data_IF_075496683291
#
_entry.id   IF_075496683291
#
_cell.length_a   1.000
_cell.length_b   1.000
_cell.length_c   1.000
_cell.angle_alpha   90.00
_cell.angle_beta   90.00
_cell.angle_gamma   90.00
#
_symmetry.space_group_name_H-M   'P 1'
#
loop_
_entity.id
_entity.type
_entity.pdbx_description
1 polymer ?
#
# COMPACT_ATOMS: atom_id res chain seq x y z
N UNK A 1 3.51 -52.23 20.39
CA UNK A 1 3.70 -50.85 19.54
C UNK A 1 2.43 -50.52 18.32
N UNK A 2 2.02 -49.88 18.48
CA UNK A 2 1.24 -49.05 17.32
C UNK A 2 1.62 -48.47 16.47
N UNK A 3 0.86 -49.08 15.28
CA UNK A 3 1.31 -48.06 13.87
C UNK A 3 -0.01 -47.24 13.33
N UNK A 4 -0.55 -46.05 12.62
CA UNK A 4 -0.78 -45.18 12.23
C UNK A 4 -1.64 -46.22 10.47
N UNK A 5 -2.72 -46.78 10.38
CA UNK A 5 -3.35 -47.04 8.79
C UNK A 5 -3.53 -45.98 7.67
N UNK A 6 -3.17 -45.14 8.46
CA UNK A 6 -3.02 -44.09 7.45
C UNK A 6 -2.48 -43.75 6.36
N UNK A 7 -2.62 -44.15 4.89
CA UNK A 7 -1.29 -43.99 4.41
C UNK A 7 -0.17 -42.48 4.26
N UNK A 8 -0.60 -41.26 4.41
CA UNK A 8 0.42 -40.55 5.10
C UNK A 8 0.67 -40.08 6.49
N UNK A 9 0.03 -40.86 7.07
CA UNK A 9 0.42 -40.19 8.62
C UNK A 9 1.83 -40.99 9.03
N UNK A 10 2.25 -41.89 8.69
CA UNK A 10 3.73 -42.49 9.69
C UNK A 10 3.81 -42.69 10.85
N UNK A 11 3.33 -42.13 11.86
CA UNK A 11 3.02 -42.18 12.98
C UNK A 11 2.98 -44.12 14.28
N UNK A 12 4.03 -43.90 14.74
CA UNK A 12 4.12 -45.03 15.43
C UNK A 12 4.51 -44.86 16.51
N UNK A 13 4.09 -45.98 17.51
CA UNK A 13 4.59 -45.86 18.97
C UNK A 13 4.55 -47.04 19.85
N UNK A 14 5.25 -46.96 21.49
CA UNK A 14 4.79 -48.11 22.43
C UNK A 14 4.62 -47.65 23.71
N UNK A 15 3.74 -48.19 24.10
CA UNK A 15 3.19 -48.09 25.30
C UNK A 15 4.29 -49.15 26.57
N UNK A 16 4.75 -48.55 27.33
CA UNK A 16 5.18 -49.37 28.21
C UNK A 16 4.46 -48.75 29.60
N UNK A 17 3.92 -49.26 30.43
CA UNK A 17 3.22 -49.48 31.14
C UNK A 17 3.99 -49.25 32.61
N UNK A 18 4.15 -48.49 33.33
CA UNK A 18 4.42 -48.26 34.78
C UNK A 18 3.33 -47.24 35.49
N UNK A 19 2.80 -48.43 36.11
CA UNK A 19 1.99 -47.40 37.74
C UNK A 19 3.01 -46.59 38.69
N UNK A 20 2.74 -45.60 38.75
CA UNK A 20 2.10 -45.26 40.21
C UNK A 20 2.31 -43.71 40.14
N UNK A 21 1.21 -43.26 40.75
CA UNK A 21 1.01 -41.72 41.24
C UNK A 21 1.60 -40.95 41.92
N UNK A 22 2.79 -40.38 41.88
CA UNK A 22 2.71 -39.14 42.34
C UNK A 22 3.13 -37.95 41.56
N UNK A 23 1.83 -36.65 42.41
CA UNK A 23 1.97 -35.37 41.36
C UNK A 23 3.15 -34.85 40.42
N UNK A 24 3.54 -34.49 39.65
CA UNK A 24 4.56 -34.25 38.94
C UNK A 24 4.34 -32.41 38.77
N UNK A 25 3.33 -32.21 40.09
CA UNK A 25 3.31 -30.13 39.91
C UNK A 25 4.03 -30.03 40.97
N UNK A 26 4.86 -30.61 41.39
CA UNK A 26 5.86 -30.04 42.43
C UNK A 26 7.32 -29.75 41.81
N UNK A 27 7.48 -30.83 40.78
CA UNK A 27 9.30 -31.10 40.01
C UNK A 27 9.07 -29.58 38.94
N UNK A 28 7.91 -29.06 38.33
CA UNK A 28 7.91 -28.25 37.43
C UNK A 28 8.34 -26.60 38.04
N UNK A 29 8.01 -26.47 39.57
CA UNK A 29 8.76 -25.35 39.79
C UNK A 29 9.90 -25.10 39.85
N UNK A 30 10.96 -26.11 39.64
CA UNK A 30 12.38 -25.73 39.94
C UNK A 30 13.41 -25.43 38.62
N UNK A 31 12.36 -25.94 37.52
CA UNK A 31 13.17 -25.91 35.84
C UNK A 31 12.78 -24.91 35.20
N UNK A 32 12.81 -23.54 35.92
CA UNK A 32 12.87 -22.63 34.83
C UNK A 32 14.31 -22.78 34.76
N UNK A 33 14.34 -22.84 33.50
CA UNK A 33 15.63 -22.87 32.82
C UNK A 33 15.52 -21.18 32.03
N UNK A 34 16.47 -20.39 33.31
CA UNK A 34 16.72 -19.32 32.74
C UNK A 34 16.65 -19.38 30.86
N UNK A 35 15.99 -19.36 29.83
CA UNK A 35 16.26 -18.52 28.74
C UNK A 35 16.87 -17.27 28.26
N UNK A 36 18.17 -17.04 28.46
CA UNK A 36 19.18 -15.59 28.70
C UNK A 36 17.43 -15.13 27.45
N UNK A 37 17.39 -14.12 27.86
CA UNK A 37 16.61 -12.81 27.08
C UNK A 37 18.13 -12.75 26.39
N UNK A 38 16.85 -12.84 24.56
CA UNK A 38 17.82 -12.19 23.37
C UNK A 38 18.40 -10.67 24.30
N UNK A 39 17.83 -10.07 24.83
CA UNK A 39 17.82 -8.44 25.00
C UNK A 39 18.55 -8.11 26.13
N UNK A 40 19.77 -7.28 25.95
CA UNK A 40 20.00 -6.29 27.22
C UNK A 40 19.20 -6.11 28.03
N UNK A 41 19.26 -6.68 29.45
CA UNK A 41 18.26 -5.50 30.43
C UNK A 41 18.95 -4.50 30.75
N UNK A 42 18.06 -3.42 30.61
CA UNK A 42 18.47 -1.91 30.73
C UNK A 42 17.49 -1.28 32.25
N UNK A 43 18.08 -0.24 32.55
CA UNK A 43 17.32 0.66 33.71
C UNK A 43 18.12 1.92 33.74
N UNK A 44 17.54 2.95 34.10
CA UNK A 44 17.76 4.27 34.23
C UNK A 44 19.10 4.46 34.84
N UNK A 45 19.30 3.93 35.84
CA UNK A 45 20.25 4.09 36.57
C UNK A 45 21.78 3.84 35.56
N UNK A 46 21.30 2.44 35.05
CA UNK A 46 22.54 1.66 33.73
C UNK A 46 22.95 2.79 32.88
N UNK A 47 21.58 3.86 32.56
CA UNK A 47 21.90 4.66 31.36
C UNK A 47 21.97 5.77 31.71
N UNK A 48 22.77 6.06 33.39
CA UNK A 48 22.72 7.68 33.38
C UNK A 48 21.51 8.63 33.43
N UNK A 49 20.34 8.02 33.02
CA UNK A 49 19.02 9.09 33.13
C UNK A 49 19.40 9.89 34.02
N UNK A 50 18.59 11.22 33.63
CA UNK A 50 18.48 12.20 34.58
C UNK A 50 17.38 12.77 34.19
N UNK A 51 16.43 13.69 35.28
CA UNK A 51 15.35 14.47 34.64
C UNK A 51 15.33 15.85 34.12
N UNK A 52 14.90 16.45 33.10
CA UNK A 52 15.47 17.34 32.34
C UNK A 52 16.11 18.69 33.15
N UNK A 53 16.59 18.83 32.43
CA UNK A 53 16.86 20.75 33.01
C UNK A 53 16.22 21.90 32.06
N UNK A 54 16.40 22.70 33.04
CA UNK A 54 14.81 23.92 32.44
C UNK A 54 15.56 24.83 31.37
N UNK A 55 16.90 24.00 30.34
CA UNK A 55 17.45 24.41 28.96
C UNK A 55 16.03 23.52 28.48
N UNK A 56 16.16 22.54 28.40
CA UNK A 56 15.49 22.08 27.98
C UNK A 56 13.86 21.22 27.79
N UNK A 57 13.43 22.09 28.73
CA UNK A 57 12.13 22.20 29.22
C UNK A 57 12.03 23.11 28.38
N UNK A 58 12.38 24.89 28.15
CA UNK A 58 12.56 25.71 27.11
C UNK A 58 12.41 25.06 26.29
N UNK A 59 13.43 24.27 25.67
CA UNK A 59 13.56 23.98 23.92
C UNK A 59 12.17 23.29 23.46
N UNK A 60 11.32 22.58 24.82
CA UNK A 60 10.48 21.66 24.54
C UNK A 60 8.83 22.69 24.34
N UNK A 61 9.18 24.03 25.02
CA UNK A 61 7.87 25.16 25.27
C UNK A 61 8.28 25.55 23.94
N UNK A 62 9.25 26.04 23.94
CA UNK A 62 9.28 26.75 22.03
C UNK A 62 8.87 25.69 21.16
N UNK A 63 8.10 25.01 21.49
CA UNK A 63 7.53 23.60 20.36
C UNK A 63 6.13 23.48 20.64
N UNK A 64 5.41 24.49 21.66
CA UNK A 64 4.62 24.04 22.32
C UNK A 64 4.45 23.04 23.29
N UNK A 65 5.29 22.19 23.99
CA UNK A 65 5.42 20.91 24.31
C UNK A 65 5.29 21.12 25.90
N UNK A 66 4.53 20.90 26.94
CA UNK A 66 3.81 20.93 28.15
C UNK A 66 5.39 20.50 29.40
N UNK A 67 5.12 20.78 30.35
CA UNK A 67 6.37 19.64 31.01
C UNK A 67 5.48 19.03 31.26
N UNK A 68 3.97 18.86 31.46
CA UNK A 68 3.50 17.64 31.85
C UNK A 68 3.10 16.41 30.89
N UNK A 69 3.42 17.35 30.19
CA UNK A 69 3.43 15.82 28.60
C UNK A 69 4.78 15.17 28.78
N UNK A 70 5.75 16.03 28.96
CA UNK A 70 7.08 15.46 29.44
C UNK A 70 7.36 14.76 30.36
N UNK A 71 6.63 14.91 31.45
CA UNK A 71 6.33 13.95 32.64
C UNK A 71 5.88 13.03 32.37
N UNK A 72 4.59 12.59 32.01
CA UNK A 72 3.60 11.52 31.50
C UNK A 72 4.12 10.77 30.55
N UNK A 73 5.17 10.99 29.68
CA UNK A 73 5.80 10.19 28.53
C UNK A 73 7.20 9.72 28.89
N UNK A 74 7.39 10.25 30.20
CA UNK A 74 8.73 9.98 30.77
C UNK A 74 9.70 10.50 30.20
N UNK A 75 10.15 11.76 29.45
CA UNK A 75 11.26 12.35 28.63
C UNK A 75 12.09 12.71 29.35
N UNK A 76 13.43 12.48 29.17
CA UNK A 76 14.61 12.43 30.36
C UNK A 76 15.58 13.23 29.18
N UNK A 77 16.92 13.55 29.86
CA UNK A 77 18.10 13.68 29.61
C UNK A 77 19.46 12.39 30.25
N UNK A 78 20.32 12.72 28.88
CA UNK A 78 21.47 12.13 29.49
C UNK A 78 22.56 12.59 29.07
N UNK A 79 23.91 12.84 30.01
CA UNK A 79 25.04 13.52 30.12
C UNK A 79 26.29 12.61 28.80
N UNK A 80 26.39 12.88 28.12
CA UNK A 80 27.39 11.96 27.30
C UNK A 80 28.49 12.94 27.09
N UNK A 81 29.58 13.05 27.08
CA UNK A 81 30.95 13.26 26.99
C UNK A 81 31.06 14.99 27.10
N UNK A 82 29.98 15.26 28.17
CA UNK A 82 30.13 16.48 28.78
C UNK A 82 28.97 17.40 27.71
N UNK A 83 27.96 16.66 26.72
CA UNK A 83 26.72 17.07 26.37
C UNK A 83 25.91 16.74 26.68
N UNK A 84 24.62 17.77 26.85
CA UNK A 84 23.27 17.06 27.56
C UNK A 84 22.58 16.63 26.20
N UNK A 85 21.89 15.56 25.69
CA UNK A 85 21.09 14.74 24.76
C UNK A 85 19.50 14.55 25.73
N UNK A 86 19.00 14.62 25.10
CA UNK A 86 17.24 14.42 24.98
C UNK A 86 17.14 12.64 24.65
N UNK A 87 16.49 12.20 25.91
CA UNK A 87 17.02 10.52 25.86
C UNK A 87 14.78 10.45 26.01
N UNK A 88 14.69 9.33 25.43
CA UNK A 88 12.99 8.98 24.92
C UNK A 88 12.88 7.61 25.57
N UNK A 89 12.95 7.13 27.19
CA UNK A 89 12.28 6.47 27.43
C UNK A 89 11.71 5.25 27.11
N UNK A 90 11.51 3.97 26.28
CA UNK A 90 10.80 2.85 25.64
C UNK A 90 10.08 1.96 26.81
N UNK A 91 9.05 2.19 27.49
CA UNK A 91 8.31 1.02 28.51
C UNK A 91 7.28 0.06 27.58
N UNK A 92 7.51 -1.37 28.62
CA UNK A 92 6.72 -1.79 28.51
C UNK A 92 5.87 -2.29 29.58
N UNK A 93 4.71 -2.33 29.96
CA UNK A 93 4.24 -2.58 31.61
C UNK A 93 5.08 -1.84 32.36
N UNK A 94 5.38 -0.33 32.08
CA UNK A 94 6.28 0.51 33.16
C UNK A 94 7.76 0.12 33.29
N UNK A 95 8.21 -0.78 32.39
CA UNK A 95 10.01 -1.56 32.67
C UNK A 95 10.44 -0.94 31.44
N UNK A 96 11.40 0.11 31.67
CA UNK A 96 11.95 0.53 30.43
C UNK A 96 12.81 -0.73 29.99
N UNK A 97 12.42 -0.93 28.32
CA UNK A 97 12.85 -1.61 27.70
C UNK A 97 13.80 -1.26 26.18
N UNK A 98 13.96 0.07 25.98
CA UNK A 98 15.10 0.83 25.05
C UNK A 98 15.28 2.23 25.64
N UNK A 99 16.13 2.42 25.04
CA UNK A 99 15.94 4.17 25.33
C UNK A 99 16.50 4.89 23.59
N UNK A 100 16.01 5.67 22.75
CA UNK A 100 16.59 6.16 22.01
C UNK A 100 16.73 8.00 22.15
N UNK A 101 18.28 8.44 22.04
CA UNK A 101 18.49 9.65 22.01
C UNK A 101 18.52 10.71 21.05
N UNK A 102 18.64 11.89 21.56
CA UNK A 102 18.41 12.99 20.22
C UNK A 102 19.44 13.77 21.07
N UNK A 103 20.74 14.27 19.52
CA UNK A 103 21.24 15.37 20.17
C UNK A 103 20.74 16.28 19.58
N UNK A 104 21.63 17.75 20.36
CA UNK A 104 20.99 19.00 19.66
C UNK A 104 21.28 19.63 18.25
N UNK A 105 22.31 18.57 17.69
CA UNK A 105 22.36 18.42 15.72
C UNK A 105 21.43 17.67 15.27
N UNK A 106 19.95 17.26 16.20
CA UNK A 106 19.32 16.13 15.60
C UNK A 106 19.59 14.44 14.95
N UNK A 107 20.79 14.78 15.66
CA UNK A 107 21.48 13.23 15.66
C UNK A 107 20.60 12.48 16.15
N UNK A 108 20.10 10.72 16.13
CA UNK A 108 19.71 10.13 16.91
C UNK A 108 20.31 8.78 16.82
N UNK A 109 20.70 8.56 18.12
CA UNK A 109 21.04 7.08 18.44
C UNK A 109 19.76 6.08 19.33
N UNK A 110 20.49 4.76 19.42
CA UNK A 110 19.40 4.21 20.37
C UNK A 110 20.48 3.19 20.67
N UNK A 111 19.97 2.52 22.07
CA UNK A 111 20.53 1.34 22.68
C UNK A 111 20.73 0.38 22.10
N UNK A 112 21.62 -0.28 21.84
CA UNK A 112 21.72 -1.61 21.15
C UNK A 112 21.83 -2.58 22.09
N UNK A 113 21.24 -3.67 20.95
CA UNK A 113 20.62 -5.59 21.56
C UNK A 113 19.72 -4.63 22.51
N UNK A 114 18.91 -4.32 22.58
CA UNK A 114 17.35 -4.13 23.13
C UNK A 114 15.92 -4.32 22.02
N UNK A 115 14.74 -4.80 22.60
CA UNK A 115 13.77 -4.97 21.56
C UNK A 115 13.23 -3.79 21.29
N UNK A 116 12.76 -3.60 20.25
CA UNK A 116 12.34 -2.70 19.26
C UNK A 116 11.21 -2.38 19.34
N UNK A 117 10.48 -1.82 20.37
CA UNK A 117 9.14 -1.29 20.57
C UNK A 117 8.50 0.01 20.24
N UNK A 118 7.25 0.45 20.04
CA UNK A 118 6.50 1.52 19.65
C UNK A 118 6.70 2.42 21.26
N UNK A 119 7.27 3.69 20.90
CA UNK A 119 7.30 4.74 21.92
C UNK A 119 5.67 5.05 22.22
N UNK A 120 5.96 4.94 23.54
CA UNK A 120 4.29 4.97 24.52
C UNK A 120 3.25 3.87 24.01
N UNK A 121 3.86 2.82 24.10
CA UNK A 121 2.95 1.21 23.94
C UNK A 121 1.99 1.24 24.87
N UNK A 122 2.32 1.65 26.32
CA UNK A 122 1.81 1.49 27.20
C UNK A 122 0.49 2.19 27.13
N UNK A 123 0.25 3.47 26.24
CA UNK A 123 -1.01 4.10 26.52
C UNK A 123 -1.87 3.20 25.49
N UNK A 124 -1.27 2.56 24.78
CA UNK A 124 -2.78 1.81 23.87
C UNK A 124 -3.05 0.29 24.02
N UNK A 125 -2.67 0.05 25.31
CA UNK A 125 -2.86 -1.54 25.76
C UNK A 125 -4.60 -2.07 25.35
N UNK A 126 -5.15 -1.19 25.90
CA UNK A 126 -6.78 -1.84 25.58
C UNK A 126 -7.18 -0.54 24.89
N UNK A 127 -6.65 0.14 23.96
CA UNK A 127 -6.95 1.09 23.32
C UNK A 127 -7.91 0.24 21.46
N UNK A 128 -9.35 0.75 21.46
CA UNK A 128 -9.45 0.33 20.58
C UNK A 128 -9.32 1.10 18.86
N UNK A 129 -9.34 2.27 19.08
CA UNK A 129 -8.83 3.71 18.17
C UNK A 129 -7.33 3.90 18.47
N UNK A 130 -5.92 3.65 18.03
CA UNK A 130 -4.51 4.69 17.89
C UNK A 130 -4.29 5.23 16.75
N UNK A 131 -3.39 5.84 17.11
CA UNK A 131 -2.42 7.21 16.09
C UNK A 131 -1.07 6.55 16.40
N UNK A 132 -0.56 6.60 15.15
CA UNK A 132 0.52 6.03 14.85
C UNK A 132 1.43 6.93 13.94
N UNK A 133 2.39 7.81 14.49
CA UNK A 133 2.85 8.78 14.40
C UNK A 133 4.35 8.30 13.99
N UNK A 134 5.56 8.95 12.93
CA UNK A 134 6.86 8.86 12.56
C UNK A 134 7.64 9.20 14.14
N UNK A 135 7.62 10.11 14.80
CA UNK A 135 8.64 10.79 15.46
C UNK A 135 8.43 11.42 17.05
N UNK A 136 8.99 11.22 18.16
CA UNK A 136 8.49 10.90 19.37
C UNK A 136 8.11 12.41 19.29
N UNK A 137 8.71 13.07 18.60
CA UNK A 137 8.05 14.90 18.97
C UNK A 137 6.62 14.75 18.19
N UNK A 138 6.38 14.42 17.39
CA UNK A 138 5.21 14.15 17.27
C UNK A 138 4.04 13.58 17.73
N UNK A 139 4.37 11.88 18.95
CA UNK A 139 3.87 11.92 19.59
C UNK A 139 3.15 12.61 21.07
N UNK A 140 4.65 13.43 21.30
CA UNK A 140 3.62 14.65 22.61
C UNK A 140 3.00 15.45 21.83
N UNK A 141 3.37 16.07 20.74
CA UNK A 141 2.43 17.02 20.31
C UNK A 141 0.98 16.65 19.48
N UNK A 142 0.79 15.23 19.70
CA UNK A 142 -0.97 14.66 20.11
C UNK A 142 -1.25 15.20 20.98
N UNK A 143 -0.45 14.51 22.19
CA UNK A 143 -0.83 14.19 23.64
C UNK A 143 -1.09 15.82 23.68
N UNK A 144 -0.80 17.14 23.43
CA UNK A 144 -0.86 18.63 23.74
C UNK A 144 -2.17 18.76 23.21
N UNK A 145 -2.77 18.07 22.09
CA UNK A 145 -4.23 17.75 21.01
C UNK A 145 -4.72 17.05 21.58
N UNK A 146 -4.73 16.19 23.11
CA UNK A 146 -5.86 15.52 23.46
C UNK A 146 -5.46 14.12 23.23
N UNK A 147 -5.09 13.94 22.45
CA UNK A 147 -4.48 12.35 21.99
C UNK A 147 -3.68 11.23 22.99
N UNK A 148 -3.95 10.83 24.19
CA UNK A 148 -3.04 9.72 24.77
C UNK A 148 -2.93 8.37 23.82
N UNK A 149 -3.84 8.14 23.75
CA UNK A 149 -4.03 6.53 22.50
C UNK A 149 -2.92 6.61 21.64
N UNK A 150 -2.00 7.74 21.36
CA UNK A 150 -0.80 7.70 20.16
C UNK A 150 0.86 7.18 20.54
N UNK A 151 1.42 6.45 19.56
CA UNK A 151 2.15 5.58 19.53
C UNK A 151 3.40 6.15 18.23
N UNK A 152 4.49 6.25 18.75
CA UNK A 152 5.60 6.73 17.70
C UNK A 152 6.61 5.43 17.08
N UNK A 153 6.79 5.29 15.74
CA UNK A 153 7.87 4.30 15.49
C UNK A 153 8.93 4.51 16.11
N UNK A 154 10.16 3.29 16.28
CA UNK A 154 11.32 3.34 17.04
C UNK A 154 11.94 3.60 15.65
N UNK A 155 11.90 2.85 14.79
CA UNK A 155 12.78 3.50 13.29
C UNK A 155 12.00 4.32 12.90
N UNK A 156 12.79 5.62 12.22
CA UNK A 156 11.79 6.33 11.42
C UNK A 156 11.71 5.82 9.42
N UNK A 157 10.91 6.49 9.14
CA UNK A 157 10.38 5.67 7.61
C UNK A 157 11.61 5.68 6.56
N UNK A 158 11.16 4.73 5.47
CA UNK A 158 12.17 4.06 4.82
C UNK A 158 11.80 5.02 4.03
N UNK A 159 13.50 4.37 2.72
CA UNK A 159 13.11 5.73 1.82
C UNK A 159 12.05 5.21 0.83
N UNK A 160 11.78 4.30 0.55
CA UNK A 160 10.59 3.88 -0.65
C UNK A 160 9.98 2.46 -0.10
N UNK A 161 8.93 2.47 -0.83
CA UNK A 161 7.91 1.27 -0.21
C UNK A 161 8.88 -0.02 -0.97
N UNK A 162 8.27 -1.38 -0.31
CA UNK A 162 8.92 -2.19 -0.62
C UNK A 162 8.42 -3.07 -2.04
N UNK A 163 8.95 -3.42 -2.96
CA UNK A 163 8.40 -4.08 -4.23
C UNK A 163 8.21 -5.29 -4.39
N UNK A 164 8.32 -5.89 -3.43
CA UNK A 164 8.73 -7.27 -2.76
C UNK A 164 7.04 -7.77 -2.16
N UNK A 165 6.65 -8.58 -2.03
CA UNK A 165 5.25 -9.18 -0.84
C UNK A 165 6.01 -9.15 0.47
N UNK A 166 5.05 -9.14 1.50
CA UNK A 166 5.29 -9.23 2.53
C UNK A 166 6.20 -10.00 3.12
N UNK A 167 7.46 -9.56 3.53
CA UNK A 167 8.61 -11.17 4.75
C UNK A 167 7.17 -11.82 5.71
N UNK A 168 7.97 -12.77 6.08
CA UNK A 168 7.45 -13.86 7.22
C UNK A 168 7.82 -12.96 8.59
N UNK A 169 7.07 -13.02 9.92
CA UNK A 169 7.52 -12.38 10.82
C UNK A 169 9.00 -12.31 11.15
N UNK A 170 9.83 -13.38 10.99
CA UNK A 170 11.19 -13.93 11.32
C UNK A 170 12.02 -12.88 10.54
N UNK A 171 11.70 -12.59 9.08
CA UNK A 171 12.42 -12.16 7.91
C UNK A 171 12.32 -10.47 7.89
N UNK A 172 11.05 -10.25 8.60
CA UNK A 172 10.50 -8.44 9.10
C UNK A 172 11.24 -7.30 10.17
N UNK A 173 12.94 -7.73 9.78
CA UNK A 173 13.68 -6.83 10.80
C UNK A 173 13.33 -5.65 11.03
N UNK A 174 13.07 -4.98 9.97
CA UNK A 174 13.10 -3.50 9.97
C UNK A 174 11.58 -3.10 10.50
N UNK A 175 10.50 -4.28 10.75
CA UNK A 175 9.83 -4.19 11.46
C UNK A 175 9.10 -4.62 12.45
N UNK A 176 9.96 -5.23 12.92
CA UNK A 176 9.99 -6.01 14.16
C UNK A 176 9.23 -5.79 14.81
N UNK A 177 9.24 -4.57 15.77
CA UNK A 177 8.72 -3.71 16.66
C UNK A 177 7.26 -3.88 16.19
N UNK A 178 6.39 -4.19 15.38
CA UNK A 178 4.99 -4.66 14.98
C UNK A 178 4.84 -5.71 15.77
N UNK A 179 5.67 -6.95 15.31
CA UNK A 179 5.47 -8.14 15.65
C UNK A 179 5.67 -8.58 17.36
N UNK A 180 6.26 -8.23 18.05
CA UNK A 180 6.85 -7.97 18.66
C UNK A 180 5.64 -6.95 19.88
N UNK A 181 4.75 -6.04 19.22
CA UNK A 181 3.65 -5.02 19.93
C UNK A 181 2.45 -6.11 19.36
N UNK A 182 2.23 -7.05 18.58
CA UNK A 182 1.09 -7.90 18.26
C UNK A 182 -0.21 -7.78 18.87
N UNK A 183 0.09 -8.14 20.11
CA UNK A 183 -1.11 -8.29 21.32
C UNK A 183 -1.34 -7.09 21.28
N UNK A 184 -1.24 -6.05 21.51
CA UNK A 184 -1.31 -4.33 21.58
C UNK A 184 -2.61 -3.95 20.17
N UNK A 185 -1.60 -4.53 18.73
CA UNK A 185 -2.42 -3.95 18.02
C UNK A 185 -3.33 -4.51 17.30
N UNK A 186 -3.75 -6.23 18.10
CA UNK A 186 -4.68 -7.39 17.09
C UNK A 186 -5.95 -6.44 18.25
N UNK A 187 -6.17 -6.01 19.32
CA UNK A 187 -7.20 -5.42 19.96
C UNK A 187 -7.78 -3.95 19.33
N UNK A 188 -6.91 -3.33 18.29
CA UNK A 188 -7.81 -2.11 17.89
C UNK A 188 -7.99 -2.45 16.56
N UNK A 189 -9.07 -2.07 16.76
CA UNK A 189 -10.26 -1.67 15.01
C UNK A 189 -9.79 -0.58 14.33
N UNK A 190 -9.14 0.43 14.84
CA UNK A 190 -8.87 1.91 13.67
C UNK A 190 -7.46 2.14 14.29
N UNK A 191 -6.39 2.32 12.97
CA UNK A 191 -5.50 2.63 13.46
C UNK A 191 -5.09 3.92 12.38
N UNK A 192 -5.13 5.43 12.61
CA UNK A 192 -5.07 6.38 12.17
C UNK A 192 -3.10 6.74 12.03
N UNK A 193 -2.53 6.76 10.56
CA UNK A 193 -1.82 6.67 10.59
C UNK A 193 -1.07 8.77 10.09
N UNK A 194 -0.43 9.00 11.06
CA UNK A 194 -0.39 9.95 10.75
C UNK A 194 1.20 10.46 10.96
N UNK A 195 2.41 9.92 9.64
CA UNK A 195 3.30 10.09 9.55
C UNK A 195 3.42 11.13 8.86
N UNK A 196 4.86 11.95 8.54
CA UNK A 196 5.48 12.88 7.81
C UNK A 196 4.93 12.78 6.24
N UNK A 197 4.77 14.27 5.99
CA UNK A 197 3.97 14.61 4.39
C UNK A 197 4.87 14.56 3.39
N UNK A 198 5.82 13.75 3.70
CA UNK A 198 6.99 13.81 2.81
C UNK A 198 7.26 12.45 1.59
N UNK A 199 7.87 12.27 0.83
CA UNK A 199 7.81 10.30 0.28
C UNK A 199 8.38 9.77 1.10
N UNK A 200 8.95 10.00 2.50
CA UNK A 200 9.66 8.93 2.98
C UNK A 200 8.71 8.42 3.91
N UNK A 201 7.83 9.62 5.21
CA UNK A 201 6.35 9.58 5.87
C UNK A 201 5.35 8.72 4.78
N UNK A 202 5.19 8.86 3.58
CA UNK A 202 4.23 8.53 2.88
C UNK A 202 4.52 6.52 2.18
N UNK A 203 5.76 6.16 2.50
CA UNK A 203 6.31 5.25 2.30
C UNK A 203 6.26 4.55 3.61
N UNK A 204 6.34 5.11 4.85
CA UNK A 204 6.12 4.50 5.72
C UNK A 204 4.58 3.86 6.24
N UNK A 205 3.83 4.90 5.90
CA UNK A 205 2.11 4.64 6.17
C UNK A 205 1.61 3.73 5.12
N UNK A 206 2.13 3.44 4.17
CA UNK A 206 2.09 2.38 2.97
C UNK A 206 2.42 0.93 3.71
N UNK A 207 4.10 0.99 4.18
CA UNK A 207 4.34 -0.26 4.76
C UNK A 207 3.70 -0.76 5.68
N UNK A 208 3.05 -0.02 6.74
CA UNK A 208 2.30 0.12 8.01
C UNK A 208 0.91 -0.69 7.44
N UNK A 209 0.12 0.06 6.58
CA UNK A 209 -0.87 -0.11 5.85
C UNK A 209 -1.10 -1.85 5.71
N UNK A 210 0.18 -2.11 4.75
CA UNK A 210 0.24 -3.47 3.89
C UNK A 210 -0.06 -4.66 5.16
N UNK A 211 1.04 -4.17 6.80
CA UNK A 211 0.94 -5.07 7.69
C UNK A 211 -0.22 -5.28 8.51
N UNK A 212 -0.98 -4.17 8.96
CA UNK A 212 -1.70 -3.89 10.38
C UNK A 212 -3.14 -3.76 9.32
N UNK A 213 -3.29 -4.31 8.05
CA UNK A 213 -4.35 -4.28 6.80
C UNK A 213 -5.06 -2.86 6.77
N UNK A 214 -5.21 -2.90 5.46
CA UNK A 214 -6.10 -1.42 4.99
C UNK A 214 -7.16 -1.10 5.65
N UNK A 215 -7.79 -2.29 5.83
CA UNK A 215 -9.18 -2.08 5.97
C UNK A 215 -9.42 -1.51 7.60
N UNK A 216 -8.43 -1.41 8.03
CA UNK A 216 -8.44 -0.88 9.45
C UNK A 216 -7.33 0.38 9.65
N UNK A 217 -6.77 0.92 8.33
CA UNK A 217 -6.05 1.90 8.54
C UNK A 217 -6.93 3.37 7.66
N UNK A 218 -6.30 4.53 8.49
CA UNK A 218 -6.89 5.71 7.95
C UNK A 218 -5.58 6.77 8.36
N UNK A 219 -5.63 7.85 7.02
CA UNK A 219 -4.67 8.48 6.63
C UNK A 219 -4.70 9.67 7.02
N UNK A 220 -3.93 10.47 7.85
CA UNK A 220 -3.85 12.44 8.04
C UNK A 220 -3.62 12.78 7.05
N UNK A 221 -4.27 13.59 6.59
CA UNK A 221 -4.26 14.51 5.34
C UNK A 221 -3.50 16.10 5.81
N UNK A 222 -2.00 16.50 6.02
CA UNK A 222 -1.82 17.35 6.74
C UNK A 222 -2.14 18.54 6.11
N UNK A 223 -2.67 19.72 6.73
CA UNK A 223 -3.09 21.24 6.21
C UNK A 223 -2.39 21.65 5.25
N UNK A 224 -2.93 22.70 4.21
CA UNK A 224 -2.16 23.82 2.92
C UNK A 224 -1.26 24.44 3.97
N UNK A 225 -0.03 24.78 4.38
CA UNK A 225 0.54 26.04 4.46
C UNK A 225 0.18 27.36 3.69
N UNK A 226 0.75 26.61 1.88
CA UNK A 226 0.50 27.73 0.73
C UNK A 226 -0.04 26.65 -0.03
N UNK A 227 -0.27 27.39 -1.40
CA UNK A 227 -0.73 26.97 -2.15
C UNK A 227 -0.17 25.32 -2.83
N UNK A 228 1.03 25.38 -2.35
CA UNK A 228 2.66 24.34 -2.80
C UNK A 228 2.59 23.55 -1.55
N UNK A 229 3.13 23.49 -0.41
CA UNK A 229 3.32 23.23 0.84
C UNK A 229 2.69 22.80 1.24
N UNK A 230 2.53 21.47 1.70
CA UNK A 230 1.35 21.12 2.86
C UNK A 230 2.44 21.44 4.51
N UNK A 231 1.72 21.14 5.88
CA UNK A 231 2.36 20.91 6.86
C UNK A 231 3.03 19.66 6.82
N UNK A 232 4.73 19.43 7.34
CA UNK A 232 5.36 18.12 7.24
C UNK A 232 4.49 17.21 8.16
N UNK A 233 4.43 17.56 9.50
CA UNK A 233 4.37 16.96 10.75
C UNK A 233 3.27 17.64 12.08
N UNK A 234 2.81 16.70 11.91
CA UNK A 234 2.47 16.88 13.69
C UNK A 234 2.66 18.08 14.59
N UNK A 235 3.74 18.70 14.91
CA UNK A 235 4.70 18.94 15.68
C UNK A 235 4.76 20.54 15.47
N UNK A 236 4.67 20.66 13.95
CA UNK A 236 4.76 21.66 13.11
C UNK A 236 3.54 22.28 12.80
N UNK A 237 2.22 21.16 12.89
CA UNK A 237 0.82 21.52 12.83
C UNK A 237 0.46 22.38 14.16
N UNK A 238 1.64 21.91 15.26
CA UNK A 238 1.22 22.36 16.61
C UNK A 238 1.74 23.63 17.03
N UNK A 239 2.63 23.86 16.57
CA UNK A 239 3.53 24.79 16.58
C UNK A 239 2.76 26.44 15.69
N UNK A 240 2.47 26.14 14.77
CA UNK A 240 2.06 27.07 13.88
C UNK A 240 0.30 27.21 13.90
N UNK A 241 -0.53 26.40 14.01
CA UNK A 241 -1.81 26.55 14.15
C UNK A 241 -2.78 25.58 15.33
N UNK A 242 -1.91 25.42 16.02
CA UNK A 242 -2.22 24.69 17.52
C UNK A 242 -2.93 23.55 17.95
N UNK A 243 -2.91 23.52 19.25
CA UNK A 243 -3.57 22.16 19.11
C UNK A 243 -4.99 21.83 18.99
N UNK A 244 -6.18 22.96 18.84
CA UNK A 244 -7.39 22.69 18.13
C UNK A 244 -7.29 22.42 16.96
N UNK A 245 -6.37 23.17 16.03
CA UNK A 245 -6.58 22.41 14.53
C UNK A 245 -5.88 21.12 14.16
N UNK A 246 -4.91 20.76 15.12
CA UNK A 246 -4.28 19.61 15.24
C UNK A 246 -5.15 18.42 15.33
N UNK A 247 -6.09 18.83 16.16
CA UNK A 247 -7.46 17.94 16.36
C UNK A 247 -8.32 17.70 15.54
N UNK A 248 -8.81 18.40 14.99
CA UNK A 248 -9.83 18.51 13.83
C UNK A 248 -8.91 18.34 12.41
N UNK A 249 -7.90 18.51 12.54
CA UNK A 249 -6.63 17.22 11.23
C UNK A 249 -6.88 15.54 11.54
N UNK A 250 -6.94 15.79 12.75
CA UNK A 250 -6.59 14.05 13.04
C UNK A 250 -7.91 13.31 13.36
N UNK A 251 -8.70 13.83 13.20
CA UNK A 251 -10.28 13.51 13.66
C UNK A 251 -10.78 13.39 12.45
N UNK A 252 -10.74 14.37 11.10
CA UNK A 252 -10.71 13.67 9.98
C UNK A 252 -10.17 13.49 8.88
N UNK A 253 -9.12 12.36 9.34
CA UNK A 253 -8.19 11.02 8.98
C UNK A 253 -9.54 10.47 7.87
N UNK A 254 -8.84 10.17 6.93
CA UNK A 254 -9.75 9.16 5.65
C UNK A 254 -9.30 7.86 5.49
N UNK A 255 -10.43 7.11 5.12
CA UNK A 255 -9.75 5.68 5.01
C UNK A 255 -8.45 5.99 4.17
N UNK A 256 -7.97 4.69 4.51
CA UNK A 256 -6.60 4.62 3.62
C UNK A 256 -6.99 3.57 2.25
N UNK A 257 -6.51 4.17 1.33
CA UNK A 257 -6.56 3.57 0.46
C UNK A 257 -7.07 1.76 -0.07
N UNK A 258 -8.49 1.59 -0.68
CA UNK A 258 -7.95 0.12 -0.82
C UNK A 258 -8.06 0.20 -1.97
N UNK A 259 -6.96 -0.70 -3.21
CA UNK A 259 -7.08 -1.20 -3.91
C UNK A 259 -8.37 -1.55 -4.63
N UNK A 260 -9.29 -1.07 -5.71
CA UNK A 260 -10.25 -1.81 -6.59
C UNK A 260 -11.76 -1.28 -5.78
N UNK A 261 -11.42 -0.58 -4.73
CA UNK A 261 -12.96 0.36 -3.64
C UNK A 261 -11.97 1.40 -4.28
N UNK A 262 -13.68 2.22 -4.36
CA UNK A 262 -13.71 3.19 -5.25
C UNK A 262 -14.92 4.00 -4.48
N UNK A 263 -14.99 5.55 -4.27
CA UNK A 263 -16.50 6.21 -3.51
C UNK A 263 -17.21 5.82 -5.28
N UNK A 264 -18.57 5.87 -4.50
CA UNK A 264 -19.64 5.90 -5.39
C UNK A 264 -19.51 7.26 -6.09
N UNK A 265 -19.40 8.38 -5.51
CA UNK A 265 -19.42 9.81 -5.34
C UNK A 265 -18.71 9.82 -6.51
N UNK A 266 -17.60 9.61 -6.74
CA UNK A 266 -16.16 9.92 -7.38
C UNK A 266 -17.03 9.47 -9.24
N UNK A 267 -17.88 9.20 -9.25
CA UNK A 267 -18.26 8.56 -10.89
C UNK A 267 -19.25 9.22 -11.04
N UNK A 268 -19.94 10.56 -9.94
CA UNK A 268 -21.08 11.28 -10.70
C UNK A 268 -21.71 11.98 -11.68
N UNK A 269 -20.28 12.63 -11.87
CA UNK A 269 -19.42 13.46 -13.15
C UNK A 269 -19.52 12.05 -14.04
N UNK A 270 -19.16 11.45 -14.18
CA UNK A 270 -18.82 10.12 -15.45
C UNK A 270 -19.97 9.63 -15.55
N UNK A 271 -21.19 9.32 -14.93
CA UNK A 271 -22.67 8.85 -14.80
C UNK A 271 -23.51 9.88 -15.09
N UNK A 272 -23.17 11.19 -15.10
CA UNK A 272 -23.98 12.40 -15.61
C UNK A 272 -23.77 12.25 -16.62
N UNK A 273 -22.46 12.40 -17.13
CA UNK A 273 -21.83 12.48 -18.94
C UNK A 273 -22.67 11.52 -19.78
N UNK A 274 -22.33 10.48 -18.99
CA UNK A 274 -22.69 9.14 -19.32
C UNK A 274 -24.56 9.45 -19.45
N UNK A 275 -25.43 9.75 -19.17
CA UNK A 275 -26.97 10.09 -18.93
C UNK A 275 -27.27 10.76 -20.06
N UNK A 276 -26.18 11.98 -20.30
CA UNK A 276 -26.33 13.49 -20.23
C UNK A 276 -26.13 13.34 -21.75
N UNK A 277 -25.71 12.24 -22.37
CA UNK A 277 -25.11 12.10 -23.66
C UNK A 277 -23.86 13.02 -24.03
N UNK A 278 -23.03 13.30 -23.25
CA UNK A 278 -22.27 14.59 -23.28
C UNK A 278 -21.18 13.68 -24.36
N UNK A 279 -21.04 12.54 -24.50
CA UNK A 279 -19.53 12.12 -24.63
C UNK A 279 -19.58 11.53 -26.02
N UNK A 280 -20.72 11.02 -26.78
CA UNK A 280 -21.49 10.85 -28.65
C UNK A 280 -20.63 9.62 -28.88
N UNK A 281 -20.51 8.77 -27.66
CA UNK A 281 -20.23 7.02 -28.18
C UNK A 281 -21.19 6.14 -27.50
N UNK A 282 -22.25 7.11 -26.56
CA UNK A 282 -22.64 5.82 -25.71
C UNK A 282 -23.67 5.23 -26.36
N UNK A 283 -24.27 5.51 -28.19
CA UNK A 283 -25.07 4.18 -28.83
C UNK A 283 -24.69 3.19 -29.62
N UNK A 284 -22.67 3.63 -29.49
CA UNK A 284 -22.30 2.90 -30.51
C UNK A 284 -21.89 3.56 -31.95
N UNK A 285 -21.13 2.91 -32.59
CA UNK A 285 -21.29 3.41 -34.01
C UNK A 285 -21.70 2.15 -35.12
N UNK A 286 -22.55 2.92 -35.53
CA UNK A 286 -23.45 2.04 -36.77
C UNK A 286 -22.77 1.26 -37.35
N UNK A 287 -23.07 -0.42 -37.55
CA UNK A 287 -22.92 -1.03 -38.01
C UNK A 287 -22.84 -1.24 -39.72
N UNK A 288 -23.42 -0.07 -40.21
CA UNK A 288 -23.31 0.24 -41.49
C UNK A 288 -24.92 -0.99 -42.19
N UNK A 289 -25.72 -0.95 -41.69
CA UNK A 289 -26.51 -2.32 -41.86
C UNK A 289 -28.32 -1.15 -41.12
N UNK A 290 -28.85 -0.72 -41.70
CA UNK A 290 -30.15 0.07 -40.81
C UNK A 290 -31.03 -0.96 -40.28
N UNK A 291 -31.01 -2.31 -40.76
CA UNK A 291 -32.37 -3.65 -40.41
C UNK A 291 -31.23 -4.35 -38.91
N UNK A 292 -29.61 -4.03 -38.84
CA UNK A 292 -28.68 -4.12 -37.77
C UNK A 292 -28.91 -3.38 -36.74
N UNK A 293 -28.52 -2.24 -37.07
CA UNK A 293 -28.47 -0.68 -36.41
C UNK A 293 -29.57 -0.57 -35.14
N UNK A 294 -30.96 -1.17 -35.57
CA UNK A 294 -31.75 -1.25 -34.50
C UNK A 294 -31.78 -2.06 -33.28
N UNK A 295 -30.75 -3.12 -33.64
CA UNK A 295 -30.44 -4.42 -32.61
C UNK A 295 -29.39 -3.90 -31.95
N UNK A 296 -28.16 -3.72 -33.13
CA UNK A 296 -26.96 -3.52 -32.50
C UNK A 296 -25.73 -2.70 -33.15
N UNK A 297 -25.14 -1.97 -32.29
CA UNK A 297 -24.33 -0.76 -32.52
C UNK A 297 -22.77 -0.96 -31.76
N UNK A 298 -21.97 -1.17 -32.55
CA UNK A 298 -20.60 -1.11 -31.87
C UNK A 298 -19.66 -0.38 -31.18
N UNK A 299 -20.12 -0.61 -29.84
CA UNK A 299 -19.46 0.09 -28.95
C UNK A 299 -18.08 0.05 -28.60
N UNK A 300 -17.33 1.33 -28.39
CA UNK A 300 -15.77 1.28 -27.95
C UNK A 300 -15.51 0.30 -26.72
N UNK A 301 -14.84 -0.35 -26.18
CA UNK A 301 -14.21 -0.98 -25.31
C UNK A 301 -15.19 -2.18 -24.73
N UNK A 302 -16.13 -2.59 -25.84
CA UNK A 302 -16.81 -3.95 -25.52
C UNK A 302 -16.67 -4.81 -26.66
N UNK A 303 -16.62 -6.26 -25.77
CA UNK A 303 -16.53 -7.64 -26.81
C UNK A 303 -17.87 -7.96 -27.45
N UNK A 304 -17.27 -7.56 -28.63
CA UNK A 304 -18.18 -8.45 -30.01
C UNK A 304 -18.34 -9.65 -30.15
N UNK A 305 -18.70 -10.62 -30.12
CA UNK A 305 -18.84 -12.02 -29.89
C UNK A 305 -19.59 -12.51 -31.55
N UNK A 306 -19.15 -12.92 -32.84
CA UNK A 306 -19.97 -13.80 -33.80
C UNK A 306 -19.99 -15.07 -34.09
N UNK A 307 -20.74 -15.69 -33.72
CA UNK A 307 -21.29 -17.20 -33.71
C UNK A 307 -22.22 -17.35 -34.61
N UNK A 308 -22.37 -18.95 -35.28
CA UNK A 308 -23.36 -19.33 -36.05
C UNK A 308 -22.19 -20.59 -36.92
N UNK A 309 -23.61 -21.18 -37.87
CA UNK A 309 -22.97 -22.73 -37.90
C UNK A 309 -21.87 -22.48 -38.95
N UNK A 310 -21.29 -23.76 -39.16
CA UNK A 310 -19.97 -23.98 -40.26
C UNK A 310 -20.32 -23.45 -41.31
N UNK A 311 -19.26 -22.91 -42.14
CA UNK A 311 -19.52 -21.93 -43.27
C UNK A 311 -20.54 -21.32 -43.70
N UNK A 312 -21.45 -20.32 -42.58
CA UNK A 312 -22.16 -19.25 -42.79
C UNK A 312 -21.67 -18.25 -42.94
N UNK A 313 -20.27 -17.96 -43.53
CA UNK A 313 -20.31 -16.82 -43.78
C UNK A 313 -19.91 -15.70 -42.72
N UNK A 314 -19.62 -16.08 -41.18
CA UNK A 314 -18.93 -15.23 -40.49
C UNK A 314 -18.24 -14.60 -40.55
N UNK A 315 -17.06 -15.21 -41.03
CA UNK A 315 -15.98 -13.96 -41.45
C UNK A 315 -16.22 -13.31 -42.55
N UNK A 316 -16.26 -13.54 -43.57
CA UNK A 316 -17.12 -12.51 -44.46
C UNK A 316 -18.45 -11.29 -44.31
N UNK A 317 -19.24 -11.66 -42.73
CA UNK A 317 -19.71 -10.48 -41.95
C UNK A 317 -18.92 -9.83 -41.13
N UNK A 318 -17.88 -10.27 -40.61
CA UNK A 318 -16.92 -9.62 -39.72
C UNK A 318 -16.48 -8.71 -40.50
N UNK A 319 -15.75 -9.11 -42.08
CA UNK A 319 -14.88 -8.47 -42.82
C UNK A 319 -16.24 -7.00 -43.57
N UNK A 320 -16.95 -7.10 -43.59
CA UNK A 320 -17.71 -5.72 -44.48
C UNK A 320 -18.26 -5.23 -42.85
N UNK A 321 -18.37 -5.59 -41.64
CA UNK A 321 -18.52 -4.66 -40.50
C UNK A 321 -17.66 -3.66 -40.53
N UNK A 322 -16.14 -4.48 -40.74
CA UNK A 322 -14.77 -3.93 -40.53
C UNK A 322 -14.95 -2.67 -41.29
N UNK A 323 -14.92 -2.61 -42.51
CA UNK A 323 -14.84 -2.32 -43.48
C UNK A 323 -16.11 -1.29 -43.19
N UNK A 324 -17.20 -1.44 -43.35
CA UNK A 324 -18.36 -0.35 -43.00
C UNK A 324 -17.55 0.72 -41.90
N UNK A 325 -17.48 0.31 -40.57
CA UNK A 325 -16.89 1.09 -39.56
C UNK A 325 -15.35 2.08 -40.30
N UNK A 326 -14.73 1.14 -40.53
CA UNK A 326 -13.32 2.22 -41.22
C UNK A 326 -14.41 3.26 -42.20
N UNK A 327 -14.94 2.82 -42.73
CA UNK A 327 -15.41 4.02 -43.82
C UNK A 327 -15.77 5.17 -43.16
N UNK A 328 -16.96 4.23 -41.76
CA UNK A 328 -18.15 5.57 -41.21
C UNK A 328 -17.63 6.64 -40.60
N UNK A 329 -16.48 5.92 -39.38
CA UNK A 329 -16.11 6.58 -37.91
C UNK A 329 -14.38 6.27 -38.64
N UNK A 330 -13.93 5.86 -39.69
CA UNK A 330 -12.05 6.01 -39.56
C UNK A 330 -11.21 4.37 -38.48
N UNK A 331 -11.96 3.88 -38.68
CA UNK A 331 -11.90 2.91 -37.35
C UNK A 331 -10.64 2.24 -37.93
N UNK A 332 -9.38 1.56 -36.92
CA UNK A 332 -8.34 0.70 -37.47
C UNK A 332 -8.48 -0.21 -36.44
N UNK A 333 -7.93 -1.04 -37.56
CA UNK A 333 -7.85 -2.67 -37.02
C UNK A 333 -7.12 -3.18 -36.85
N UNK A 334 -6.76 -3.94 -35.97
CA UNK A 334 -5.80 -5.25 -36.17
C UNK A 334 -6.48 -6.73 -36.88
N UNK A 335 -6.54 -7.80 -37.10
CA UNK A 335 -6.64 -8.69 -37.53
C UNK A 335 -5.65 -9.87 -36.98
N UNK A 336 -6.10 -10.55 -36.52
CA UNK A 336 -5.61 -12.19 -36.31
C UNK A 336 -6.35 -13.12 -36.62
N UNK A 337 -6.18 -13.93 -37.61
CA UNK A 337 -6.99 -15.10 -38.32
C UNK A 337 -6.43 -16.18 -38.02
N UNK A 338 -6.51 -17.46 -37.27
CA UNK A 338 -6.11 -18.40 -37.20
C UNK A 338 -6.15 -19.70 -37.83
N UNK A 339 -7.10 -19.51 -39.05
CA UNK A 339 -7.52 -20.30 -39.94
C UNK A 339 -7.07 -19.81 -41.25
N UNK A 340 -7.00 -18.27 -41.76
CA UNK A 340 -6.58 -18.05 -42.90
C UNK A 340 -4.87 -17.36 -43.01
N UNK A 341 -4.24 -18.19 -43.65
CA UNK A 341 -3.12 -17.54 -44.13
C UNK A 341 -2.47 -16.64 -44.67
N UNK A 342 -3.66 -16.14 -46.12
CA UNK A 342 -3.59 -15.82 -46.72
C UNK A 342 -4.47 -14.10 -47.12
N UNK A 343 -5.30 -13.97 -45.54
CA UNK A 343 -6.36 -12.71 -45.62
C UNK A 343 -5.43 -11.41 -45.56
N UNK A 344 -4.26 -11.97 -44.83
CA UNK A 344 -3.16 -10.53 -45.05
C UNK A 344 -2.73 -9.91 -46.42
N UNK A 345 -2.72 -10.48 -47.27
CA UNK A 345 -2.90 -10.17 -48.75
C UNK A 345 -3.75 -9.83 -49.52
N UNK A 346 -5.05 -9.93 -48.99
CA UNK A 346 -6.53 -10.04 -49.93
C UNK A 346 -6.86 -8.15 -49.52
N UNK A 347 -6.94 -8.25 -48.25
CA UNK A 347 -7.56 -6.83 -47.95
C UNK A 347 -7.00 -5.83 -48.38
N UNK A 348 -5.30 -6.18 -48.15
CA UNK A 348 -4.68 -5.13 -48.66
C UNK A 348 -4.38 -4.90 -50.17
N UNK A 349 -5.28 -5.77 -51.22
CA UNK A 349 -5.45 -5.61 -52.55
C UNK A 349 -6.88 -4.97 -53.07
N UNK A 350 -7.81 -5.30 -51.90
CA UNK A 350 -9.52 -4.92 -51.83
C UNK A 350 -9.24 -3.45 -51.42
N UNK A 351 -8.39 -2.85 -51.08
CA UNK A 351 -8.44 -1.41 -50.26
C UNK A 351 -7.66 -0.96 -51.43
N UNK A 352 -7.00 -1.54 -52.26
CA UNK A 352 -6.14 -0.62 -53.07
C UNK A 352 -7.25 -0.50 -54.57
N UNK A 353 -7.68 -1.96 -54.58
CA UNK A 353 -8.58 -1.63 -55.87
C UNK A 353 -9.58 -0.57 -55.86
N UNK A 354 -10.58 -0.70 -54.73
CA UNK A 354 -11.36 0.53 -54.06
C UNK A 354 -10.52 1.87 -54.51
N UNK A 355 -9.21 2.59 -54.22
CA UNK A 355 -8.78 3.18 -54.24
C UNK A 355 -8.54 3.85 -55.56
N UNK A 356 -8.26 2.81 -56.25
CA UNK A 356 -8.25 3.22 -57.70
C UNK A 356 -10.00 3.59 -58.59
N UNK A 357 -10.82 3.46 -58.12
CA UNK A 357 -12.19 3.47 -59.01
C UNK A 357 -12.60 5.40 -58.35
N UNK A 358 -11.54 5.73 -56.82
CA UNK A 358 -11.71 6.85 -56.44
C UNK A 358 -10.40 7.78 -56.78
N UNK A 359 -9.46 7.43 -57.73
CA UNK A 359 -8.32 7.88 -57.97
C UNK A 359 -8.86 8.87 -59.17
N UNK A 360 -9.98 8.55 -59.69
CA UNK A 360 -9.61 9.22 -61.15
C UNK A 360 -10.80 10.39 -60.94
N UNK A 361 -11.34 10.68 -60.18
CA UNK A 361 -11.82 12.74 -59.99
C UNK A 361 -10.70 12.96 -58.40
N UNK A 362 -10.05 14.12 -59.20
CA UNK A 362 -9.34 15.30 -57.97
C UNK A 362 -8.21 14.41 -57.88
N UNK A 363 -7.33 14.80 -58.57
CA UNK A 363 -5.42 15.12 -58.28
C UNK A 363 -5.45 16.19 -57.43
N UNK A 364 -5.26 16.44 -55.91
CA UNK A 364 -4.33 17.42 -55.43
C UNK A 364 -3.84 16.56 -54.02
N UNK A 365 -2.08 16.50 -53.97
CA UNK A 365 -1.27 16.23 -53.21
C UNK A 365 -1.66 16.81 -51.66
N UNK A 366 -1.13 16.07 -50.82
CA UNK A 366 -0.47 16.33 -49.77
C UNK A 366 -0.57 15.17 -48.41
N UNK A 367 0.41 14.53 -48.33
CA UNK A 367 1.26 14.36 -47.17
C UNK A 367 0.66 12.81 -46.36
N UNK A 368 1.33 11.37 -46.38
CA UNK A 368 1.00 10.40 -45.36
C UNK A 368 1.49 9.32 -45.60
N UNK A 369 2.67 8.91 -44.88
CA UNK A 369 3.38 7.58 -45.29
C UNK A 369 2.76 6.58 -44.60
N UNK A 370 3.15 5.42 -45.73
CA UNK A 370 2.85 4.10 -45.19
C UNK A 370 3.74 3.53 -44.38
N UNK A 371 3.29 2.81 -43.59
CA UNK A 371 4.07 2.05 -42.55
C UNK A 371 3.88 0.46 -43.13
N UNK A 372 5.05 -0.29 -43.57
CA UNK A 372 5.00 -1.45 -43.96
C UNK A 372 5.71 -2.45 -42.87
N UNK A 373 4.87 -3.07 -42.46
CA UNK A 373 5.42 -4.54 -41.69
C UNK A 373 6.36 -5.06 -42.16
N UNK A 374 7.60 -5.95 -41.79
CA UNK A 374 8.43 -6.49 -42.56
C UNK A 374 8.04 -8.04 -42.37
N UNK A 375 8.24 -8.76 -43.32
CA UNK A 375 7.73 -10.13 -42.94
C UNK A 375 9.34 -10.84 -42.85
N UNK A 376 9.95 -11.56 -42.29
CA UNK A 376 11.22 -11.71 -41.43
C UNK A 376 10.77 -13.49 -41.56
N UNK A 377 10.66 -14.18 -42.72
CA UNK A 377 11.74 -15.75 -43.00
C UNK A 377 12.59 -16.06 -42.12
N UNK A 378 12.46 -17.15 -41.11
CA UNK A 378 14.37 -16.99 -41.08
C UNK A 378 13.76 -18.28 -39.14
N UNK A 379 14.01 -18.88 -39.10
CA UNK A 379 13.87 -19.80 -37.91
C UNK A 379 15.13 -19.64 -36.63
N UNK A 380 14.36 -19.17 -35.63
CA UNK A 380 15.07 -19.18 -34.27
C UNK A 380 14.86 -17.60 -33.76
N UNK A 381 14.63 -17.73 -32.22
CA UNK A 381 14.58 -16.54 -31.45
C UNK A 381 13.38 -15.54 -31.52
N UNK A 382 11.98 -15.92 -30.89
CA UNK A 382 11.39 -15.01 -30.42
C UNK A 382 10.11 -16.00 -29.60
N UNK A 383 10.75 -15.88 -28.35
CA UNK A 383 10.51 -16.46 -27.04
C UNK A 383 9.62 -16.00 -26.01
N UNK A 384 10.17 -14.36 -26.25
CA UNK A 384 9.70 -13.64 -25.37
C UNK A 384 9.23 -12.36 -25.26
N UNK A 385 8.88 -12.25 -26.46
CA UNK A 385 7.42 -11.12 -26.59
C UNK A 385 5.92 -11.22 -26.58
N UNK A 386 6.22 -12.30 -26.64
CA UNK A 386 4.65 -12.83 -26.46
C UNK A 386 3.77 -13.11 -25.27
N UNK A 387 4.62 -13.25 -23.68
CA UNK A 387 4.38 -13.82 -22.37
C UNK A 387 3.71 -12.25 -21.98
N UNK A 388 3.89 -11.29 -22.20
CA UNK A 388 3.05 -10.02 -21.54
C UNK A 388 1.49 -10.19 -21.55
N UNK A 389 0.73 -10.07 -22.76
CA UNK A 389 -0.28 -9.87 -23.48
C UNK A 389 -1.22 -10.75 -23.22
N UNK A 390 -0.81 -12.28 -22.83
CA UNK A 390 -2.03 -13.00 -22.22
C UNK A 390 -2.21 -13.07 -20.84
N UNK A 391 -1.92 -12.20 -20.30
CA UNK A 391 -2.50 -11.67 -18.40
C UNK A 391 -3.66 -10.94 -18.27
N UNK A 392 -3.67 -10.01 -19.34
CA UNK A 392 -4.66 -9.07 -18.93
C UNK A 392 -6.29 -8.96 -20.06
N UNK A 393 -6.63 -10.80 -20.60
CA UNK A 393 -7.59 -10.84 -20.98
C UNK A 393 -8.34 -11.92 -20.69
N UNK A 394 -8.47 -12.08 -19.07
CA UNK A 394 -9.09 -13.55 -18.43
C UNK A 394 -9.61 -12.97 -16.93
N UNK A 395 -10.10 -12.04 -16.90
CA UNK A 395 -11.54 -11.85 -15.80
C UNK A 395 -13.03 -11.54 -16.68
#
# INVERSE_FOLDING_TARGET
>A
MWVCFRAKCGWRGTTSAFADGKSTYELMNRTTQRQKSKYKVISEESLELEPLCNELVAYFAERSISLETLQRNTVMQRRYGGQIVIAFPYRRNGVLVNCKYRDANKRFSQEKDTEKIFYGLDDIKDASDIIIVEGEMDKLAMEEAGFRNCVSVPNGAPPSVSNKDLPSEEEDTNYQYLWSCKEYLEKTSRIILATDGDPPGQALAEELARRLGRERCWRVKWPRKNDVDHFKDANEVLMLLGAGVLKEVIENAELYPIKGLFNFGDYFDEIDSYYNQALGNEFGVSTGWRTLDGLYNVVPGELTIVTGVPNSGKSEWIDALICNLNRSAGWKFALCSMENKKLLEDVSQRDKERRLVNSALSLRRSNGQLVRLLHKSGSGACEETFGEIHKKAIL
#
